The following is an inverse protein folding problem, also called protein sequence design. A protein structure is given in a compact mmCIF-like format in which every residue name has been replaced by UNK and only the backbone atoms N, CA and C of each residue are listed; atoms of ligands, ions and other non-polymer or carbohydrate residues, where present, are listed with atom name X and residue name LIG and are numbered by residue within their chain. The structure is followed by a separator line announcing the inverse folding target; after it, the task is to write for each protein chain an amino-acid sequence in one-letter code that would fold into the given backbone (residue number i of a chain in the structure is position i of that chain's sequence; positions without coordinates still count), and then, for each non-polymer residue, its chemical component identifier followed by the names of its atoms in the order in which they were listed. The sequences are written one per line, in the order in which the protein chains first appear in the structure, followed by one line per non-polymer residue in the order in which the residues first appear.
data_IF_675240697295
#
_entry.id   IF_675240697295
#
_cell.length_a   1.000
_cell.length_b   1.000
_cell.length_c   1.000
_cell.angle_alpha   90.00
_cell.angle_beta   90.00
_cell.angle_gamma   90.00
#
_symmetry.space_group_name_H-M   'P 1'
#
loop_
_entity.id
_entity.type
_entity.pdbx_description
1 polymer ?
#
# COMPACT_ATOMS: atom_id res chain seq x y z
N UNK A 1 6.14 -18.28 38.03
CA UNK A 1 5.52 -17.50 37.10
C UNK A 1 6.46 -16.56 36.68
N UNK A 2 6.71 -17.02 35.02
CA UNK A 2 7.58 -16.29 34.54
C UNK A 2 7.00 -14.46 33.80
N UNK A 3 7.84 -13.68 34.04
CA UNK A 3 7.62 -12.38 33.74
C UNK A 3 7.01 -12.35 32.31
N UNK A 4 5.93 -11.65 32.31
CA UNK A 4 5.29 -11.75 31.07
C UNK A 4 6.32 -9.78 30.53
N UNK A 5 7.39 -9.73 29.64
CA UNK A 5 8.31 -8.82 28.94
C UNK A 5 7.30 -7.59 28.70
N UNK A 6 6.63 -6.93 29.42
CA UNK A 6 5.93 -5.73 29.19
C UNK A 6 6.52 -5.11 27.88
N UNK A 7 6.46 -4.99 26.90
CA UNK A 7 6.78 -4.09 25.77
C UNK A 7 7.02 -2.44 26.31
N UNK A 8 8.49 -2.16 26.12
CA UNK A 8 8.15 -0.90 26.85
C UNK A 8 8.81 -0.38 25.18
N UNK A 9 8.71 -0.14 24.33
CA UNK A 9 8.74 0.29 22.61
C UNK A 9 8.77 -0.17 22.02
N UNK A 10 8.01 0.54 20.78
CA UNK A 10 7.73 -0.25 19.45
C UNK A 10 8.78 0.91 18.33
N UNK A 11 9.22 -0.02 17.52
CA UNK A 11 9.83 0.52 16.27
C UNK A 11 8.82 0.23 14.54
N UNK A 12 8.62 1.83 14.41
CA UNK A 12 8.09 1.61 13.26
C UNK A 12 8.85 1.89 11.77
N UNK A 13 8.74 0.96 11.19
CA UNK A 13 9.81 1.58 9.77
C UNK A 13 8.23 1.58 8.24
N UNK A 14 9.11 2.67 7.92
CA UNK A 14 8.33 3.35 7.13
C UNK A 14 7.49 4.31 7.48
N UNK A 15 7.76 5.19 7.26
CA UNK A 15 6.42 6.53 7.84
C UNK A 15 5.31 7.44 6.47
N UNK A 16 5.19 5.98 5.30
CA UNK A 16 3.94 6.23 4.77
C UNK A 16 2.73 6.19 5.64
N UNK A 17 1.65 6.67 5.32
CA UNK A 17 0.46 7.12 5.69
C UNK A 17 0.33 5.88 6.37
N UNK A 18 0.48 4.92 6.53
CA UNK A 18 0.30 3.60 7.19
C UNK A 18 1.13 3.17 8.36
N UNK A 19 2.62 3.53 7.95
CA UNK A 19 3.30 3.60 9.71
C UNK A 19 3.61 4.93 10.31
N UNK A 20 2.72 6.25 10.02
CA UNK A 20 2.40 7.06 10.54
C UNK A 20 1.19 7.05 11.29
N UNK A 21 -0.12 6.54 10.72
CA UNK A 21 -1.08 5.66 11.50
C UNK A 21 -0.66 5.03 12.51
N UNK A 22 0.24 3.65 12.64
CA UNK A 22 0.83 2.88 13.57
C UNK A 22 1.31 3.76 14.75
N UNK A 23 2.06 4.43 14.35
CA UNK A 23 2.68 4.98 15.13
C UNK A 23 1.97 5.96 16.22
N UNK A 24 1.33 6.64 15.22
CA UNK A 24 -0.19 7.36 16.28
C UNK A 24 -0.89 6.87 17.03
N UNK A 25 -1.34 5.46 16.93
CA UNK A 25 -1.86 4.61 17.47
C UNK A 25 -0.53 4.05 18.85
N UNK A 26 0.48 3.57 18.25
CA UNK A 26 0.80 3.29 19.56
C UNK A 26 1.61 4.04 20.61
N UNK A 27 1.41 5.46 20.08
CA UNK A 27 1.90 6.75 20.93
C UNK A 27 0.48 7.07 21.63
N UNK A 28 -0.65 7.02 21.38
CA UNK A 28 -1.60 7.06 22.41
C UNK A 28 -2.08 5.98 23.09
N UNK A 29 -1.28 4.87 22.76
CA UNK A 29 -1.74 3.61 23.89
C UNK A 29 0.03 3.88 24.54
N UNK A 30 0.50 4.81 24.90
CA UNK A 30 1.55 4.96 26.07
C UNK A 30 3.08 4.94 25.61
N UNK A 31 3.00 3.87 24.30
CA UNK A 31 4.23 3.06 24.22
C UNK A 31 5.23 4.18 23.44
N UNK A 32 6.46 3.83 23.93
CA UNK A 32 7.78 4.61 23.33
C UNK A 32 8.07 4.17 22.01
N UNK A 33 7.71 4.88 21.03
CA UNK A 33 7.48 4.80 19.46
C UNK A 33 8.86 5.84 18.90
N UNK A 34 9.12 4.57 17.87
CA UNK A 34 10.57 5.38 17.27
C UNK A 34 9.91 4.83 15.77
N UNK A 35 9.95 5.99 14.76
CA UNK A 35 9.46 6.05 13.14
C UNK A 35 10.65 6.32 12.60
N UNK A 36 11.05 5.38 11.35
CA UNK A 36 12.21 5.41 10.59
C UNK A 36 11.61 5.28 9.43
N UNK A 37 12.52 6.10 8.67
CA UNK A 37 11.89 6.56 7.48
C UNK A 37 13.18 6.50 6.26
N UNK A 38 13.17 5.52 4.91
CA UNK A 38 14.31 5.60 4.48
C UNK A 38 14.61 7.07 3.23
N UNK A 39 13.37 7.46 2.58
CA UNK A 39 13.35 8.84 2.48
C UNK A 39 12.87 10.10 2.96
N UNK A 40 13.69 11.06 2.52
CA UNK A 40 13.77 12.39 3.33
C UNK A 40 12.13 13.06 3.50
N UNK A 41 11.79 13.60 4.68
CA UNK A 41 10.51 14.43 4.65
C UNK A 41 9.82 14.87 2.82
N UNK A 42 8.76 14.55 2.34
CA UNK A 42 8.33 14.83 1.03
C UNK A 42 8.79 14.08 0.38
N UNK A 43 8.99 12.35 -0.20
CA UNK A 43 9.87 11.97 -0.82
C UNK A 43 8.75 12.09 -2.34
N UNK A 44 9.20 12.83 -3.54
CA UNK A 44 8.66 12.99 -5.09
C UNK A 44 8.52 11.34 -5.46
N UNK A 45 8.42 10.46 -4.78
CA UNK A 45 8.07 8.85 -5.11
C UNK A 45 6.97 8.11 -4.56
N UNK A 46 6.51 8.49 -3.40
CA UNK A 46 5.25 8.23 -2.86
C UNK A 46 4.10 8.03 -3.00
N UNK A 47 2.67 7.29 -2.86
CA UNK A 47 1.69 7.74 -3.42
C UNK A 47 0.68 8.72 -2.83
N UNK A 48 1.11 8.88 -1.28
CA UNK A 48 -0.07 9.38 -0.24
C UNK A 48 1.09 10.51 0.51
N UNK A 49 1.61 11.15 0.09
CA UNK A 49 2.47 12.81 0.38
C UNK A 49 2.31 13.63 -1.12
N UNK A 50 1.86 14.45 -1.37
CA UNK A 50 1.78 15.91 -2.24
C UNK A 50 0.64 16.45 -1.99
N UNK A 51 0.76 18.14 -2.87
CA UNK A 51 -0.56 19.14 -2.25
C UNK A 51 -1.98 18.46 -2.72
N UNK A 52 -1.48 17.37 -3.54
CA UNK A 52 -2.93 16.89 -3.95
C UNK A 52 -3.21 15.19 -3.41
N UNK A 53 -4.37 14.78 -3.48
CA UNK A 53 -4.86 14.22 -3.22
C UNK A 53 -5.04 13.11 -4.64
N UNK A 54 -4.33 12.60 -5.21
CA UNK A 54 -3.65 12.18 -6.49
C UNK A 54 -4.60 11.31 -6.44
N UNK A 55 -5.76 11.37 -8.05
CA UNK A 55 -6.35 10.23 -8.82
C UNK A 55 -5.59 8.94 -9.23
N UNK A 56 -5.40 7.82 -8.49
CA UNK A 56 -4.27 6.97 -9.50
C UNK A 56 -5.39 6.81 -10.75
N UNK A 57 -4.17 6.47 -12.01
CA UNK A 57 -4.68 6.12 -13.06
C UNK A 57 -5.34 4.81 -12.97
N UNK A 58 -4.72 4.05 -11.84
CA UNK A 58 -4.75 2.88 -11.17
C UNK A 58 -6.47 2.88 -10.90
N UNK A 59 -7.13 3.66 -10.11
CA UNK A 59 -8.32 3.79 -10.05
C UNK A 59 -9.34 4.44 -11.04
N UNK A 60 -8.72 4.81 -12.33
CA UNK A 60 -9.11 4.71 -13.40
C UNK A 60 -9.54 3.66 -13.93
N UNK A 61 -8.68 2.59 -14.00
CA UNK A 61 -8.70 1.20 -14.77
C UNK A 61 -9.50 0.58 -13.84
N UNK A 62 -10.14 0.52 -13.15
CA UNK A 62 -10.89 0.09 -12.45
C UNK A 62 -12.21 0.43 -12.84
N UNK A 63 -12.56 1.83 -12.92
CA UNK A 63 -13.90 2.37 -12.88
C UNK A 63 -13.90 2.37 -14.59
N UNK A 64 -12.80 2.21 -15.28
CA UNK A 64 -12.80 2.49 -16.57
C UNK A 64 -13.19 1.44 -18.00
N UNK A 65 -12.68 0.31 -17.21
CA UNK A 65 -12.54 -0.97 -18.03
C UNK A 65 -11.69 -0.80 -19.16
N UNK A 66 -10.81 0.08 -19.26
CA UNK A 66 -9.45 0.39 -20.10
C UNK A 66 -8.38 -0.65 -19.68
N UNK A 67 -7.92 -1.52 -20.96
CA UNK A 67 -6.90 -2.63 -20.18
C UNK A 67 -5.57 -1.90 -19.83
N UNK A 68 -4.83 -2.38 -18.26
CA UNK A 68 -3.81 -2.13 -18.37
C UNK A 68 -2.64 -2.33 -19.34
N UNK A 69 -2.10 -0.91 -19.62
CA UNK A 69 -0.57 -1.00 -20.53
C UNK A 69 0.65 -1.42 -20.49
N UNK A 70 0.55 -1.81 -19.09
CA UNK A 70 2.19 -2.36 -18.57
C UNK A 70 1.60 -3.68 -18.16
N UNK A 71 1.66 -4.95 -19.08
CA UNK A 71 1.57 -6.30 -19.30
C UNK A 71 3.61 -6.68 -19.60
N UNK A 72 3.77 -6.49 -18.49
CA UNK A 72 5.44 -7.00 -18.14
C UNK A 72 5.24 -7.84 -17.52
N UNK A 73 4.27 -8.46 -16.92
CA UNK A 73 4.57 -9.57 -15.74
C UNK A 73 3.92 -11.31 -16.10
N UNK A 74 4.65 -11.51 -16.89
CA UNK A 74 4.61 -13.18 -17.11
C UNK A 74 6.02 -13.69 -17.17
N UNK A 75 6.85 -13.27 -16.62
CA UNK A 75 8.60 -13.22 -15.89
C UNK A 75 8.59 -13.09 -14.58
N UNK A 76 8.54 -14.27 -13.94
CA UNK A 76 9.37 -15.08 -12.57
C UNK A 76 10.11 -14.01 -12.24
N UNK A 77 9.26 -13.07 -11.14
CA UNK A 77 10.44 -12.29 -10.37
C UNK A 77 11.78 -11.83 -10.32
N UNK A 78 12.14 -10.68 -11.21
CA UNK A 78 13.53 -10.78 -10.78
C UNK A 78 14.09 -9.63 -9.78
N UNK A 79 14.76 -9.18 -9.17
CA UNK A 79 14.94 -8.72 -7.94
C UNK A 79 14.65 -7.43 -8.61
N UNK A 80 13.52 -6.86 -7.82
CA UNK A 80 13.28 -5.43 -7.75
C UNK A 80 14.37 -4.05 -8.02
N UNK A 81 14.53 -3.83 -9.27
CA UNK A 81 14.97 -2.98 -9.51
C UNK A 81 14.51 -1.43 -9.58
N UNK A 82 14.30 -1.36 -8.26
CA UNK A 82 13.59 0.17 -7.74
C UNK A 82 13.44 1.12 -8.48
N UNK A 83 15.34 1.08 -8.23
CA UNK A 83 16.47 2.61 -8.60
C UNK A 83 16.59 2.63 -10.07
N UNK A 84 16.00 2.17 -11.12
CA UNK A 84 16.23 2.09 -12.57
C UNK A 84 14.96 2.48 -13.39
N UNK A 85 13.93 3.22 -12.73
CA UNK A 85 12.77 3.58 -12.94
C UNK A 85 12.74 4.88 -13.84
N UNK A 86 12.44 5.31 -14.80
CA UNK A 86 11.62 6.43 -15.14
C UNK A 86 10.40 7.37 -14.70
N UNK A 87 10.87 8.06 -13.97
CA UNK A 87 9.62 8.72 -13.15
C UNK A 87 9.25 9.77 -14.33
N UNK A 88 8.63 9.57 -15.73
CA UNK A 88 8.20 10.37 -16.63
C UNK A 88 7.00 9.96 -16.85
N UNK A 89 5.89 10.39 -17.13
CA UNK A 89 4.45 9.82 -17.20
C UNK A 89 4.31 9.28 -18.99
N UNK A 90 3.87 8.20 -19.21
CA UNK A 90 4.12 7.70 -20.26
C UNK A 90 3.28 8.67 -21.61
N UNK A 91 3.49 9.31 -22.81
CA UNK A 91 3.10 10.19 -23.62
C UNK A 91 1.71 9.66 -24.07
N UNK A 92 1.22 8.12 -24.08
CA UNK A 92 0.65 7.64 -24.59
C UNK A 92 -0.76 7.24 -23.34
N UNK A 93 -0.32 7.02 -21.97
CA UNK A 93 -0.75 7.07 -20.80
C UNK A 93 -2.02 8.40 -21.10
N UNK A 94 -1.32 9.54 -20.76
CA UNK A 94 -1.47 10.74 -21.07
C UNK A 94 -2.46 11.26 -22.38
N UNK A 95 -2.52 10.64 -23.47
CA UNK A 95 -3.87 11.16 -24.87
C UNK A 95 -4.35 10.13 -24.02
N UNK A 96 -4.25 9.11 -23.73
CA UNK A 96 -5.70 8.18 -23.48
C UNK A 96 -6.66 8.71 -22.30
N UNK A 97 -6.28 9.27 -21.39
CA UNK A 97 -6.38 10.14 -19.92
C UNK A 97 -7.22 11.26 -20.61
N UNK A 98 -6.49 12.23 -21.43
CA UNK A 98 -7.23 13.13 -22.36
C UNK A 98 -8.69 12.57 -23.15
N UNK A 99 -8.23 11.68 -23.95
CA UNK A 99 -9.65 11.12 -24.70
C UNK A 99 -10.47 11.41 -23.61
N UNK A 100 -10.74 10.00 -22.44
CA UNK A 100 -11.30 10.16 -21.62
C UNK A 100 -12.09 10.72 -20.70
N UNK A 101 -11.39 12.07 -20.60
CA UNK A 101 -11.46 13.41 -20.22
C UNK A 101 -12.76 14.38 -21.17
N UNK A 102 -12.64 14.30 -22.14
CA UNK A 102 -12.91 14.66 -23.00
C UNK A 102 -14.11 13.99 -23.42
N UNK A 103 -14.06 12.68 -23.51
CA UNK A 103 -15.36 11.92 -23.68
C UNK A 103 -16.37 12.35 -22.77
N UNK A 104 -16.30 12.33 -20.98
CA UNK A 104 -17.20 12.04 -20.28
C UNK A 104 -17.26 13.83 -19.75
N UNK A 105 -16.40 14.71 -19.73
CA UNK A 105 -16.58 16.21 -19.58
C UNK A 105 -17.23 17.04 -20.61
N UNK A 106 -16.69 16.75 -21.64
CA UNK A 106 -16.45 17.49 -22.95
C UNK A 106 -15.96 18.53 -22.53
N UNK A 107 -16.40 19.68 -23.09
CA UNK A 107 -15.92 20.87 -23.01
C UNK A 107 -16.02 21.87 -21.46
N UNK A 108 -16.25 21.08 -20.62
CA UNK A 108 -16.24 21.87 -18.88
C UNK A 108 -14.50 21.63 -18.75
N UNK A 109 -14.05 20.56 -18.76
CA UNK A 109 -12.98 20.44 -18.44
C UNK A 109 -11.80 20.76 -19.74
N UNK A 110 -10.47 21.67 -18.78
CA UNK A 110 -9.93 21.81 -19.97
C UNK A 110 -8.92 20.37 -20.00
N UNK A 111 -8.66 19.81 -21.01
CA UNK A 111 -8.00 18.52 -21.33
C UNK A 111 -6.71 19.03 -22.05
N UNK A 112 -6.37 20.04 -22.59
CA UNK A 112 -5.24 20.48 -23.17
C UNK A 112 -3.98 19.75 -21.99
N UNK A 113 -3.84 19.48 -21.51
CA UNK A 113 -2.96 19.14 -20.47
C UNK A 113 -3.35 18.78 -18.78
N UNK A 114 -2.11 18.50 -18.15
CA UNK A 114 -2.35 18.00 -16.37
C UNK A 114 -1.26 19.21 -16.02
N UNK A 115 -2.21 20.39 -14.52
CA UNK A 115 -1.39 21.05 -14.14
C UNK A 115 -0.02 21.07 -13.66
N UNK A 116 -0.32 19.55 -12.97
CA UNK A 116 1.05 18.47 -12.44
C UNK A 116 1.06 17.24 -12.65
N UNK A 117 2.10 16.71 -12.96
CA UNK A 117 2.23 15.32 -13.01
C UNK A 117 3.57 14.60 -12.20
N UNK A 118 3.19 13.60 -11.23
CA UNK A 118 3.47 13.16 -10.25
C UNK A 118 3.59 11.25 -10.51
N UNK A 119 4.71 11.20 -10.60
CA UNK A 119 4.64 9.28 -10.73
C UNK A 119 4.36 8.86 -8.99
N UNK A 120 4.01 7.82 -9.24
CA UNK A 120 3.20 7.26 -7.78
C UNK A 120 3.59 5.66 -8.03
N UNK A 121 4.50 4.84 -6.95
CA UNK A 121 4.86 3.64 -6.52
C UNK A 121 3.63 2.99 -5.99
N UNK A 122 3.20 2.06 -6.11
CA UNK A 122 2.52 0.70 -5.42
C UNK A 122 3.20 -0.50 -4.87
N UNK A 123 3.06 -1.10 -4.34
CA UNK A 123 3.44 -2.59 -3.81
C UNK A 123 2.01 -3.29 -4.27
N UNK A 124 2.28 -4.41 -5.08
CA UNK A 124 0.90 -5.28 -5.55
C UNK A 124 0.97 -5.94 -5.20
N UNK A 125 0.26 -7.22 -4.44
CA UNK A 125 -0.02 -8.34 -4.18
C UNK A 125 -0.43 -9.41 -5.83
N UNK A 126 -0.51 -10.50 -5.41
CA UNK A 126 -1.26 -10.96 -6.38
C UNK A 126 -2.19 -10.80 -6.92
N UNK A 127 -3.18 -11.20 -5.52
CA UNK A 127 -4.53 -11.47 -5.10
C UNK A 127 -5.21 -9.45 -4.56
N UNK A 128 -4.02 -8.58 -4.77
CA UNK A 128 -4.70 -7.24 -4.92
C UNK A 128 -5.17 -6.87 -3.35
N UNK A 129 -4.95 -8.38 -2.91
CA UNK A 129 -5.11 -7.69 -1.12
C UNK A 129 -3.83 -7.64 -0.26
N UNK A 130 -4.38 -6.74 0.81
CA UNK A 130 -3.07 -6.55 2.35
C UNK A 130 -2.82 -8.01 2.49
N UNK A 131 -1.13 -7.18 3.04
CA UNK A 131 -0.78 -8.34 4.04
C UNK A 131 -0.04 -7.94 5.15
N UNK A 132 -0.85 -8.58 6.16
CA UNK A 132 -0.92 -8.26 7.53
C UNK A 132 -0.98 -9.43 8.33
N UNK A 133 0.75 -9.67 9.00
CA UNK A 133 0.87 -10.56 9.50
C UNK A 133 2.07 -10.69 10.21
N UNK A 134 2.95 -11.49 11.31
CA UNK A 134 4.02 -11.61 12.12
C UNK A 134 4.64 -12.31 10.53
N UNK A 135 6.14 -11.59 10.85
CA UNK A 135 7.29 -12.52 10.20
C UNK A 135 7.64 -13.59 10.84
N UNK A 136 7.05 -15.06 10.28
CA UNK A 136 7.37 -16.28 10.35
C UNK A 136 9.00 -16.22 10.67
N UNK A 137 9.37 -17.91 11.51
CA UNK A 137 10.81 -17.26 11.52
C UNK A 137 11.72 -17.35 12.41
N UNK A 138 12.66 -17.11 12.12
CA UNK A 138 13.98 -16.42 13.32
C UNK A 138 13.45 -15.29 14.04
N UNK A 139 12.38 -14.35 13.24
CA UNK A 139 11.98 -12.93 14.05
C UNK A 139 10.83 -13.29 15.06
N UNK A 140 10.33 -15.23 15.31
CA UNK A 140 9.23 -15.16 16.09
C UNK A 140 8.01 -14.34 16.04
N UNK A 141 7.47 -13.56 16.64
CA UNK A 141 6.42 -12.81 16.88
C UNK A 141 6.86 -11.15 17.13
N UNK A 142 8.59 -11.12 16.77
CA UNK A 142 8.55 -9.68 17.28
C UNK A 142 8.53 -8.81 15.78
N UNK A 143 8.05 -9.18 15.01
CA UNK A 143 7.62 -8.42 13.38
C UNK A 143 6.70 -8.74 13.09
N UNK A 144 6.08 -7.73 13.36
CA UNK A 144 4.84 -7.36 12.72
C UNK A 144 5.22 -6.87 11.20
N UNK A 145 4.76 -7.25 10.02
CA UNK A 145 4.73 -6.24 8.59
C UNK A 145 2.92 -6.16 8.34
N UNK A 146 3.08 -5.07 7.98
CA UNK A 146 1.93 -4.24 6.97
C UNK A 146 2.47 -3.77 5.47
N UNK A 147 1.86 -4.58 4.95
CA UNK A 147 2.54 -4.22 3.15
C UNK A 147 1.98 -4.49 2.57
N UNK A 148 1.88 -4.48 1.01
CA UNK A 148 0.85 -5.11 -0.05
C UNK A 148 -0.16 -4.04 -0.21
N UNK A 149 -0.80 -2.64 0.07
CA UNK A 149 -1.37 -2.26 -0.02
C UNK A 149 -2.44 -1.57 -1.26
N UNK A 150 -1.38 -2.69 -2.40
CA UNK A 150 -2.38 -2.48 -3.52
C UNK A 150 -3.22 -1.41 -4.72
N UNK A 151 -2.53 -0.40 -3.73
CA UNK A 151 -3.24 1.26 -4.89
C UNK A 151 -4.79 1.16 -4.05
N UNK A 152 -5.49 0.90 -3.31
CA UNK A 152 -6.02 0.98 -2.39
C UNK A 152 -6.65 1.23 -0.96
N UNK A 153 -4.74 0.51 -0.58
CA UNK A 153 -4.93 0.69 1.26
C UNK A 153 -4.98 2.53 1.72
N UNK A 154 -4.85 3.65 1.26
CA UNK A 154 -4.68 5.17 1.48
C UNK A 154 -6.36 5.33 2.64
N UNK A 155 -6.88 4.77 1.61
CA UNK A 155 -8.30 5.32 2.74
C UNK A 155 -8.23 4.30 3.99
N UNK A 156 -8.14 3.57 4.05
CA UNK A 156 -8.25 2.02 5.05
C UNK A 156 -6.81 2.53 6.73
N UNK A 157 -6.44 3.47 6.01
CA UNK A 157 -4.62 3.73 7.47
C UNK A 157 -5.38 4.07 8.52
N UNK A 158 -6.49 4.60 9.05
CA UNK A 158 -6.37 4.85 10.73
C UNK A 158 -6.90 3.16 10.71
N UNK A 159 -7.58 2.39 10.09
CA UNK A 159 -7.94 1.17 10.30
C UNK A 159 -6.45 0.20 10.44
N UNK A 160 -5.98 0.04 9.46
CA UNK A 160 -4.79 -0.89 9.33
C UNK A 160 -3.78 -0.32 10.83
N UNK A 161 -3.26 0.99 11.10
CA UNK A 161 -2.51 1.72 11.60
C UNK A 161 -2.83 1.24 13.25
N UNK A 162 -4.30 0.93 13.31
CA UNK A 162 -4.74 0.36 14.92
C UNK A 162 -4.28 -1.27 14.92
N UNK A 163 -5.23 -1.92 13.30
CA UNK A 163 -4.07 -3.78 13.53
C UNK A 163 -3.50 -3.57 13.87
N UNK A 164 -1.95 -2.70 13.31
CA UNK A 164 -0.68 -2.71 13.23
C UNK A 164 -0.10 -2.55 14.83
N UNK A 165 -0.93 -1.93 15.37
CA UNK A 165 -0.49 -1.56 16.78
C UNK A 165 -1.09 -2.37 17.74
N UNK A 166 -2.24 -2.78 17.68
CA UNK A 166 -2.26 -3.97 18.45
C UNK A 166 -1.85 -4.97 18.41
N UNK A 167 -1.41 -5.55 17.20
CA UNK A 167 -0.77 -7.17 16.96
C UNK A 167 0.57 -6.55 17.31
N UNK A 168 1.41 -5.31 17.63
CA UNK A 168 2.54 -5.62 18.13
C UNK A 168 2.74 -4.75 19.44
N UNK A 169 1.67 -4.90 20.05
CA UNK A 169 1.60 -4.42 21.58
C UNK A 169 1.21 -5.86 22.22
N UNK A 170 -0.15 -6.03 22.15
CA UNK A 170 -0.96 -7.23 22.10
C UNK A 170 -0.81 -9.05 21.84
N UNK A 171 -0.26 -8.80 20.43
CA UNK A 171 -0.04 -9.76 19.58
C UNK A 171 -0.92 -10.57 19.17
N UNK A 172 -2.20 -10.46 18.94
CA UNK A 172 -3.66 -10.15 19.16
C UNK A 172 -4.53 -9.11 18.42
N UNK A 173 -5.40 -9.10 17.73
CA UNK A 173 -6.61 -8.42 17.05
C UNK A 173 -7.47 -8.65 18.11
N UNK A 174 -8.73 -7.80 18.45
CA UNK A 174 -9.81 -7.92 19.74
C UNK A 174 -11.25 -8.65 18.13
N UNK A 175 -11.54 -7.53 17.22
CA UNK A 175 -11.91 -7.29 16.44
C UNK A 175 -11.82 -7.70 14.84
N UNK A 176 -11.04 -8.15 14.29
CA UNK A 176 -10.39 -8.46 13.44
C UNK A 176 -9.88 -9.62 12.63
N UNK A 177 -10.40 -10.29 12.22
CA UNK A 177 -10.14 -11.89 11.26
C UNK A 177 -8.73 -11.06 10.38
N UNK A 178 -7.59 -12.27 10.65
CA UNK A 178 -6.32 -11.64 9.86
C UNK A 178 -5.85 -12.88 9.16
N UNK A 179 -7.18 -13.73 8.86
CA UNK A 179 -6.63 -14.87 7.49
C UNK A 179 -6.58 -14.42 6.77
N UNK A 180 -7.25 -13.62 6.42
CA UNK A 180 -7.27 -13.34 4.94
C UNK A 180 -6.39 -12.72 3.91
N UNK A 181 -6.21 -11.95 5.20
CA UNK A 181 -4.51 -11.26 5.20
C UNK A 181 -3.40 -11.82 5.43
N UNK A 182 -3.33 -12.40 6.04
CA UNK A 182 -1.72 -13.22 6.17
C UNK A 182 -0.74 -13.37 5.01
N UNK A 183 0.12 -14.08 5.54
CA UNK A 183 0.99 -13.99 4.61
C UNK A 183 1.18 -15.65 3.78
N UNK A 184 0.70 -16.74 4.98
CA UNK A 184 0.82 -17.85 4.81
C UNK A 184 -0.26 -18.13 3.66
N UNK A 185 -1.09 -17.01 2.63
CA UNK A 185 -1.97 -17.36 1.83
C UNK A 185 -1.63 -17.55 0.73
N UNK A 186 -0.02 -16.94 0.94
CA UNK A 186 0.86 -17.38 -0.20
C UNK A 186 1.28 -18.67 -0.45
N UNK A 187 1.18 -19.69 0.50
CA UNK A 187 1.81 -20.88 0.64
C UNK A 187 1.06 -22.07 -0.26
N UNK A 188 1.89 -22.44 -1.40
CA UNK A 188 0.94 -23.56 -2.04
C UNK A 188 0.00 -22.54 -2.73
N UNK A 189 -0.21 -21.45 -2.73
CA UNK A 189 -1.06 -21.02 -3.80
C UNK A 189 -0.54 -19.41 -4.01
N UNK A 190 -0.15 -19.91 -5.29
CA UNK A 190 1.04 -17.77 -5.47
C UNK A 190 -0.30 -17.20 -5.56
N UNK A 191 -1.27 -17.51 -6.26
CA UNK A 191 -2.05 -16.11 -6.54
C UNK A 191 -2.89 -15.64 -5.44
N UNK A 192 -3.07 -16.67 -4.22
CA UNK A 192 -3.58 -15.93 -3.19
C UNK A 192 -4.98 -16.11 -3.39
N UNK A 193 -5.71 -14.73 -2.49
CA UNK A 193 -7.53 -15.18 -2.45
C UNK A 193 -7.85 -15.36 -3.66
N UNK A 194 -9.13 -15.98 -3.73
CA UNK A 194 -9.48 -16.20 -4.95
C UNK A 194 -10.52 -14.74 -5.58
N UNK A 195 -10.36 -14.22 -6.34
CA UNK A 195 -11.15 -13.18 -7.17
C UNK A 195 -12.51 -13.79 -7.49
N UNK A 196 -13.32 -13.62 -6.20
CA UNK A 196 -14.72 -14.40 -6.46
C UNK A 196 -15.49 -12.27 -7.05
N UNK A 197 -15.13 -12.75 -7.84
CA UNK A 197 -15.99 -11.23 -8.82
C UNK A 197 -17.30 -12.25 -9.54
N UNK A 198 -18.12 -12.82 -9.09
CA UNK A 198 -19.52 -13.74 -9.75
C UNK A 198 -20.02 -12.76 -10.83
N UNK A 199 -19.54 -13.31 -12.03
CA UNK A 199 -20.74 -12.49 -13.40
C UNK A 199 -21.56 -13.48 -13.04
#
# INVERSE_FOLDING_TARGET
MENCSEISGVIVVGASIMGSSTASQLAKSGKQTLLFEQFDFLPHRGCSHGESRTTPLHLWHSISGVPRTDQNSSARWPPLQARKRTWAASPAALNALKEWIQSKFGDFIDSSGPVLRQSCMYSMTPDEDFVIDFLVGEFGKDVVVGGGFSGHGFKMAPVIGRILADLAIDMHTKDVELKHLSIERFEGNSEGNPEDFGH
#
